data_IF_899883359074
#
_entry.id   IF_899883359074
#
_cell.length_a   1.000
_cell.length_b   1.000
_cell.length_c   1.000
_cell.angle_alpha   90.00
_cell.angle_beta   90.00
_cell.angle_gamma   90.00
#
_symmetry.space_group_name_H-M   'P 1'
#
loop_
_entity.id
_entity.type
_entity.pdbx_description
1 polymer ?
#
# COMPACT_ATOMS: atom_id res chain seq x y z
N UNK A 1 18.65 6.70 -2.08
CA UNK A 1 17.76 6.64 -0.81
C UNK A 1 17.96 5.03 -0.05
N UNK A 2 18.14 5.22 1.05
CA UNK A 2 18.71 3.44 1.81
C UNK A 2 16.86 3.38 2.65
N UNK A 3 15.68 2.96 1.97
CA UNK A 3 14.70 2.77 2.59
C UNK A 3 14.44 1.48 2.84
N UNK A 4 14.61 0.87 4.14
CA UNK A 4 14.15 -0.25 4.16
C UNK A 4 12.85 -0.72 3.58
N UNK A 5 12.70 -2.03 3.01
CA UNK A 5 11.51 -2.19 2.18
C UNK A 5 10.59 -2.72 3.59
N UNK A 6 10.51 -1.99 4.56
CA UNK A 6 9.19 -1.40 5.10
C UNK A 6 8.65 -0.18 5.26
N UNK A 7 9.91 0.48 4.67
CA UNK A 7 9.63 2.36 5.01
C UNK A 7 8.61 2.98 3.66
N UNK A 8 7.68 2.82 4.33
CA UNK A 8 6.28 3.22 3.21
C UNK A 8 6.40 4.59 2.96
N UNK A 9 6.46 4.88 1.74
CA UNK A 9 6.40 6.00 0.75
C UNK A 9 4.68 6.21 0.72
N UNK A 10 5.03 7.54 0.47
CA UNK A 10 3.51 8.56 0.67
C UNK A 10 3.59 9.45 -1.05
N UNK A 11 2.68 9.34 -1.79
CA UNK A 11 1.96 10.53 -2.82
C UNK A 11 0.92 10.73 -2.87
N UNK A 12 0.38 11.95 -3.68
CA UNK A 12 -0.71 12.36 -3.33
C UNK A 12 -1.00 12.43 -4.89
N UNK A 13 -2.73 11.85 -5.22
CA UNK A 13 -3.15 12.50 -6.39
C UNK A 13 -4.59 13.02 -6.20
N UNK A 14 -5.21 13.35 -7.71
CA UNK A 14 -6.07 14.25 -7.26
C UNK A 14 -6.10 15.64 -6.88
N UNK A 15 -5.23 16.50 -7.24
CA UNK A 15 -5.12 17.54 -6.94
C UNK A 15 -4.41 17.66 -5.46
N UNK A 16 -4.30 16.55 -5.08
CA UNK A 16 -3.56 16.37 -3.44
C UNK A 16 -4.90 15.65 -2.49
N UNK A 17 -6.08 15.70 -2.90
CA UNK A 17 -6.78 14.88 -2.37
C UNK A 17 -6.96 13.28 -1.87
N UNK A 18 -6.32 12.64 -3.10
CA UNK A 18 -6.08 11.48 -2.40
C UNK A 18 -4.74 10.69 -2.06
N UNK A 19 -4.09 10.23 -1.56
CA UNK A 19 -3.19 9.79 -0.69
C UNK A 19 -2.99 8.70 -1.13
N UNK A 20 -1.89 7.71 -1.48
CA UNK A 20 -1.12 6.71 -1.66
C UNK A 20 -0.28 6.14 -0.58
N UNK A 21 -0.59 5.14 -0.15
CA UNK A 21 0.66 4.45 0.73
C UNK A 21 1.02 3.22 0.08
N UNK A 22 2.32 2.94 0.00
CA UNK A 22 2.82 1.93 -1.55
C UNK A 22 4.30 1.94 -0.88
N UNK A 23 4.77 0.72 -0.70
CA UNK A 23 6.29 -0.04 -1.03
C UNK A 23 6.57 0.45 -2.02
N UNK A 24 7.85 0.95 -1.66
CA UNK A 24 9.12 1.62 -2.53
C UNK A 24 9.55 0.98 -3.87
N UNK A 25 8.43 0.67 -4.76
CA UNK A 25 8.79 0.42 -5.68
C UNK A 25 8.52 1.37 -7.07
N UNK A 26 9.09 0.97 -8.28
CA UNK A 26 9.08 1.93 -9.42
C UNK A 26 7.56 3.13 -9.60
N UNK A 27 6.43 3.04 -9.53
CA UNK A 27 5.66 3.43 -9.52
C UNK A 27 5.32 4.35 -8.38
N UNK A 28 5.26 3.41 -7.22
CA UNK A 28 5.55 4.28 -5.88
C UNK A 28 6.57 5.63 -5.81
N UNK A 29 7.70 5.08 -6.56
CA UNK A 29 9.01 6.45 -6.33
C UNK A 29 8.54 7.39 -6.96
N UNK A 30 8.39 7.30 -8.45
CA UNK A 30 7.73 7.97 -9.86
C UNK A 30 6.87 8.89 -9.38
N UNK A 31 6.01 8.52 -8.31
CA UNK A 31 4.97 9.53 -7.75
C UNK A 31 5.18 10.22 -6.59
N UNK A 32 5.70 9.91 -5.94
CA UNK A 32 6.86 10.55 -4.61
C UNK A 32 7.57 11.74 -5.42
N UNK A 33 8.23 11.11 -6.29
CA UNK A 33 9.32 11.97 -6.77
C UNK A 33 8.71 12.90 -7.93
N UNK A 34 7.64 12.54 -8.76
CA UNK A 34 6.77 14.04 -8.71
C UNK A 34 6.11 14.95 -7.84
N UNK A 35 5.35 14.46 -6.93
CA UNK A 35 4.84 14.93 -5.99
C UNK A 35 5.93 16.25 -5.41
N UNK A 36 7.49 15.85 -5.51
CA UNK A 36 8.44 16.80 -5.15
C UNK A 36 8.69 17.88 -6.19
N UNK A 37 8.11 17.53 -7.49
CA UNK A 37 8.50 18.72 -8.46
C UNK A 37 6.98 19.17 -9.01
N UNK A 38 5.74 18.88 -7.67
CA UNK A 38 4.74 19.68 -8.23
C UNK A 38 3.75 19.63 -8.64
N UNK A 39 4.34 18.19 -9.53
CA UNK A 39 2.90 17.21 -9.82
C UNK A 39 2.10 16.85 -8.90
N UNK A 40 0.83 16.79 -8.90
CA UNK A 40 -0.01 16.83 -7.42
C UNK A 40 -1.16 14.91 -8.56
N UNK A 41 -1.01 15.21 -9.88
CA UNK A 41 -1.44 13.96 -10.21
C UNK A 41 -0.80 12.80 -10.94
N UNK A 42 -0.06 12.43 -10.74
CA UNK A 42 1.34 10.97 -11.21
C UNK A 42 0.88 10.26 -11.53
N UNK A 43 0.47 9.18 -12.61
CA UNK A 43 -0.38 8.13 -13.02
C UNK A 43 0.40 7.18 -11.95
N UNK A 44 -0.36 6.32 -11.62
CA UNK A 44 -0.64 4.92 -10.25
C UNK A 44 -0.21 4.03 -11.10
N UNK A 45 -0.31 3.68 -12.21
CA UNK A 45 -0.28 2.36 -13.29
C UNK A 45 -1.37 1.38 -13.06
N UNK A 46 -1.52 0.77 -13.60
CA UNK A 46 -2.42 -0.26 -14.05
C UNK A 46 -2.87 -1.54 -12.88
N UNK A 47 -4.18 -0.67 -11.84
CA UNK A 47 -4.47 -1.28 -10.69
C UNK A 47 -4.79 -2.92 -10.98
N UNK A 48 -5.03 -3.33 -12.32
CA UNK A 48 -5.13 -5.00 -12.34
C UNK A 48 -4.15 -5.94 -13.03
N UNK A 49 -2.50 -5.16 -13.22
CA UNK A 49 -1.73 -6.15 -13.51
C UNK A 49 -0.52 -6.12 -12.47
N UNK A 50 -0.73 -4.24 -11.54
CA UNK A 50 0.17 -4.41 -10.62
C UNK A 50 -0.67 -4.90 -9.17
N UNK A 51 -1.85 -5.18 -9.09
CA UNK A 51 -3.12 -5.24 -7.57
C UNK A 51 -3.01 -7.04 -7.92
N UNK A 52 -3.84 -7.29 -8.97
CA UNK A 52 -4.24 -8.33 -9.24
C UNK A 52 -3.75 -9.62 -9.94
N UNK A 53 -2.38 -9.44 -10.87
CA UNK A 53 -1.56 -10.29 -11.28
C UNK A 53 -0.24 -10.06 -10.70
N UNK A 54 0.07 -9.29 -9.48
CA UNK A 54 1.49 -9.23 -9.14
C UNK A 54 2.36 -8.50 -9.48
N UNK A 55 2.36 -7.93 -10.46
CA UNK A 55 3.65 -7.20 -11.29
C UNK A 55 3.34 -5.54 -11.20
N UNK A 56 4.38 -5.86 -9.74
CA UNK A 56 4.98 -4.69 -9.42
C UNK A 56 4.88 -3.56 -10.09
N UNK A 57 5.83 -3.56 -10.78
CA UNK A 57 6.52 -2.70 -11.97
C UNK A 57 5.08 -2.05 -13.02
N UNK A 58 4.26 -2.69 -13.04
CA UNK A 58 2.75 -2.52 -13.60
C UNK A 58 1.99 -1.26 -12.89
N UNK A 59 1.68 -1.21 -12.01
CA UNK A 59 0.97 -0.43 -10.82
C UNK A 59 1.33 -0.86 -9.44
N UNK A 60 1.09 0.58 -9.00
CA UNK A 60 1.38 0.95 -7.06
C UNK A 60 0.29 0.03 -6.72
N UNK A 61 0.91 -0.99 -5.62
CA UNK A 61 -0.09 -1.18 -4.57
C UNK A 61 -0.57 -0.35 -3.16
N UNK A 62 -1.39 -0.73 -2.41
CA UNK A 62 -1.98 -0.17 -1.30
C UNK A 62 -1.59 -1.15 -0.03
N UNK A 63 -0.87 -0.14 1.10
CA UNK A 63 -0.54 -0.95 2.16
C UNK A 63 -0.99 0.18 2.98
N UNK A 64 -1.29 -0.66 4.50
CA UNK A 64 -1.19 0.27 5.50
C UNK A 64 0.40 0.09 6.44
N UNK A 65 0.24 1.30 7.52
CA UNK A 65 1.71 1.12 8.43
C UNK A 65 1.87 0.09 9.30
N UNK A 66 0.27 -0.86 9.77
CA UNK A 66 0.20 -1.89 10.47
C UNK A 66 0.67 -3.47 9.98
N UNK A 67 1.08 -3.40 8.76
CA UNK A 67 1.75 -4.62 7.53
C UNK A 67 2.74 -5.37 8.42
N UNK A 68 3.36 -4.77 9.43
CA UNK A 68 4.73 -5.25 9.69
C UNK A 68 3.86 -6.07 11.45
N UNK A 69 2.75 -6.18 11.53
CA UNK A 69 2.27 -7.13 12.54
C UNK A 69 1.75 -8.52 11.76
N UNK A 70 1.68 -8.25 10.23
CA UNK A 70 1.56 -9.38 9.70
C UNK A 70 2.45 -10.88 10.37
N UNK A 71 1.57 -11.91 10.29
CA UNK A 71 3.10 -13.14 10.80
C UNK A 71 2.59 -14.12 9.68
N UNK A 72 1.38 -13.99 9.43
CA UNK A 72 0.91 -15.48 8.83
C UNK A 72 -0.19 -15.00 7.66
N UNK A 73 -0.64 -16.06 6.25
CA UNK A 73 -1.60 -15.45 5.60
C UNK A 73 -2.16 -16.87 6.08
N UNK A 74 -3.65 -16.51 6.36
CA UNK A 74 -5.02 -17.14 7.41
C UNK A 74 -6.26 -17.11 5.91
N UNK A 75 -6.67 -17.63 6.90
CA UNK A 75 -8.30 -17.93 5.87
C UNK A 75 -8.72 -16.46 6.70
N UNK A 76 -9.87 -15.44 5.60
CA UNK A 76 -10.54 -14.65 6.59
C UNK A 76 -11.63 -14.97 7.55
N UNK A 77 -12.02 -16.30 7.20
CA UNK A 77 -12.80 -16.95 8.80
C UNK A 77 -11.56 -16.75 10.02
N UNK A 78 -10.56 -17.67 9.90
CA UNK A 78 -9.99 -17.87 10.90
C UNK A 78 -9.39 -16.07 11.71
N UNK A 79 -8.89 -15.39 10.98
CA UNK A 79 -8.64 -14.15 11.24
C UNK A 79 -9.74 -13.00 11.53
N UNK A 80 -11.04 -13.34 11.33
CA UNK A 80 -12.42 -12.93 11.92
C UNK A 80 -12.52 -13.03 13.52
N UNK A 81 -12.10 -14.67 13.83
CA UNK A 81 -12.57 -15.98 14.93
C UNK A 81 -11.76 -15.60 16.04
N UNK A 82 -10.39 -15.02 15.25
CA UNK A 82 -9.02 -15.00 16.29
C UNK A 82 -9.72 -13.81 16.51
N UNK A 83 -9.86 -12.25 16.11
CA UNK A 83 -10.27 -11.12 16.30
C UNK A 83 -11.73 -10.99 17.16
N UNK A 84 -12.25 -11.67 17.23
CA UNK A 84 -13.79 -12.09 17.83
C UNK A 84 -13.35 -12.03 18.82
N UNK A 85 -12.81 -13.41 19.16
CA UNK A 85 -12.55 -14.34 20.84
C UNK A 85 -12.62 -13.25 22.01
N UNK A 86 -11.68 -12.18 22.08
CA UNK A 86 -11.77 -11.59 23.12
C UNK A 86 -13.25 -10.55 23.87
N UNK A 87 -14.44 -10.76 22.80
CA UNK A 87 -16.02 -9.82 22.92
C UNK A 87 -16.41 -11.14 23.09
N UNK A 88 -16.42 -12.54 23.20
CA UNK A 88 -17.66 -13.55 23.74
C UNK A 88 -16.64 -13.89 25.03
N UNK A 89 -15.96 -13.83 25.45
CA UNK A 89 -15.52 -13.92 27.16
C UNK A 89 -16.22 -12.73 28.14
N UNK A 90 -16.86 -11.41 27.33
CA UNK A 90 -16.76 -10.48 28.33
C UNK A 90 -18.55 -9.94 28.54
#
# INVERSE_FOLDING_TARGET
MSTHPDDYIVFTQMDGNARWRTTPHKHGIEGLEANKRGDLNPPSGSFFYGMLKGDLDAGVNTVANVTSLIRSIDSCEDIVNELARPFEEG
#
